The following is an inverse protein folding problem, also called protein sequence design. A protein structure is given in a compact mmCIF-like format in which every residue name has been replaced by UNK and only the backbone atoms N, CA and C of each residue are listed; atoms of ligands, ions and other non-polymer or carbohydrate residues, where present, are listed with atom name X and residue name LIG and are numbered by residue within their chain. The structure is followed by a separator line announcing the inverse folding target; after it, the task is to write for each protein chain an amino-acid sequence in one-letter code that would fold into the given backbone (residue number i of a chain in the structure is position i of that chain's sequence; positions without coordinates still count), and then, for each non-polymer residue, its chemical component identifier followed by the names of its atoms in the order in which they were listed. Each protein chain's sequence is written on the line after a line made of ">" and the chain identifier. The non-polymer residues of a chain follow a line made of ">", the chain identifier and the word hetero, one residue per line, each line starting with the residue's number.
data_IF_164873688330
#
_entry.id   IF_164873688330
#
_cell.length_a   1.000
_cell.length_b   1.000
_cell.length_c   1.000
_cell.angle_alpha   90.00
_cell.angle_beta   90.00
_cell.angle_gamma   90.00
#
_symmetry.space_group_name_H-M   'P 1'
#
loop_
_entity.id
_entity.type
_entity.pdbx_description
1 polymer ?
#
# COMPACT_ATOMS: atom_id res chain seq x y z
N UNK A 1 -34.42 2.34 22.18
CA UNK A 1 -34.37 2.83 19.80
C UNK A 1 -33.72 1.87 19.90
N UNK A 2 -33.35 0.81 19.09
CA UNK A 2 -32.71 -0.32 18.38
C UNK A 2 -32.29 1.01 17.40
N UNK A 3 -31.32 1.23 17.45
CA UNK A 3 -31.04 1.84 16.04
C UNK A 3 -30.45 0.86 14.87
N UNK A 4 -31.60 1.19 13.72
CA UNK A 4 -31.48 0.06 12.49
C UNK A 4 -30.09 0.18 12.03
N UNK A 5 -28.86 -0.89 11.56
CA UNK A 5 -28.20 -1.15 10.76
C UNK A 5 -28.07 -0.54 9.64
N UNK A 6 -27.25 0.50 8.95
CA UNK A 6 -27.78 0.44 7.73
C UNK A 6 -27.30 -0.43 6.95
N UNK A 7 -27.78 -0.62 5.49
CA UNK A 7 -28.56 -2.04 4.59
C UNK A 7 -26.85 -2.30 4.35
N UNK A 8 -26.78 -3.19 4.88
CA UNK A 8 -24.77 -3.52 4.05
C UNK A 8 -25.70 -3.93 2.95
N UNK A 9 -24.83 -2.96 1.68
CA UNK A 9 -24.55 -3.23 -0.08
C UNK A 9 -24.63 -4.84 0.37
N UNK A 10 -24.99 -5.45 -0.33
CA UNK A 10 -24.94 -7.04 -0.62
C UNK A 10 -23.71 -7.30 -1.44
N UNK A 11 -22.80 -7.92 -0.43
CA UNK A 11 -21.44 -7.77 -0.72
C UNK A 11 -21.57 -9.07 -1.64
N UNK A 12 -21.40 -9.07 -3.02
CA UNK A 12 -22.02 -9.86 -4.25
C UNK A 12 -20.88 -10.61 -3.81
N UNK A 13 -20.75 -12.30 -3.58
CA UNK A 13 -19.62 -13.34 -3.70
C UNK A 13 -19.89 -13.66 -5.01
N UNK A 14 -18.85 -13.49 -5.78
CA UNK A 14 -18.82 -13.93 -7.21
C UNK A 14 -17.85 -14.98 -7.02
N UNK A 15 -18.57 -16.05 -7.08
CA UNK A 15 -17.39 -17.11 -7.13
C UNK A 15 -17.10 -17.74 -8.69
N UNK A 16 -17.08 -16.24 -9.47
CA UNK A 16 -15.82 -16.52 -10.97
C UNK A 16 -14.64 -16.80 -10.87
N UNK A 17 -14.66 -18.25 -10.96
CA UNK A 17 -12.82 -18.72 -10.95
C UNK A 17 -12.07 -18.22 -11.80
N UNK A 18 -12.50 -17.98 -13.16
CA UNK A 18 -12.19 -17.06 -14.21
C UNK A 18 -11.94 -15.69 -14.01
N UNK A 19 -12.83 -15.11 -13.34
CA UNK A 19 -12.26 -13.10 -13.03
C UNK A 19 -11.15 -13.54 -11.95
N UNK A 20 -11.13 -14.39 -10.58
CA UNK A 20 -10.23 -14.88 -9.55
C UNK A 20 -9.14 -14.76 -10.47
N UNK A 21 -8.52 -15.75 -10.96
CA UNK A 21 -7.34 -15.72 -11.91
C UNK A 21 -6.87 -14.94 -12.26
N UNK A 22 -7.92 -14.01 -13.74
CA UNK A 22 -7.58 -13.04 -14.09
C UNK A 22 -7.24 -12.18 -13.09
N UNK A 23 -7.68 -11.51 -12.18
CA UNK A 23 -7.17 -10.37 -11.32
C UNK A 23 -6.43 -11.08 -10.08
N UNK A 24 -5.50 -12.28 -10.32
CA UNK A 24 -4.51 -12.57 -9.37
C UNK A 24 -3.43 -12.12 -10.53
N UNK A 25 -3.43 -12.81 -11.61
CA UNK A 25 -2.67 -12.70 -12.52
C UNK A 25 -2.15 -10.71 -12.98
N UNK A 26 -3.19 -10.07 -13.06
CA UNK A 26 -2.65 -9.17 -13.23
C UNK A 26 -2.09 -8.18 -11.93
N UNK A 27 -2.62 -8.23 -10.97
CA UNK A 27 -1.96 -7.77 -9.64
C UNK A 27 -0.51 -8.41 -9.58
N UNK A 28 -0.32 -9.72 -9.13
CA UNK A 28 1.22 -10.17 -9.34
C UNK A 28 1.86 -10.00 -10.25
N UNK A 29 1.87 -9.69 -11.46
CA UNK A 29 2.41 -9.15 -12.66
C UNK A 29 3.12 -7.65 -12.32
N UNK A 30 1.90 -6.80 -11.60
CA UNK A 30 2.27 -5.73 -11.59
C UNK A 30 3.01 -5.21 -10.08
N UNK A 31 3.23 -6.31 -9.53
CA UNK A 31 4.22 -6.55 -7.76
C UNK A 31 5.68 -6.92 -8.46
N UNK A 32 5.56 -7.95 -9.66
CA UNK A 32 7.09 -7.91 -10.37
C UNK A 32 7.57 -6.80 -10.92
N UNK A 33 6.95 -5.83 -11.62
CA UNK A 33 7.13 -4.85 -11.89
C UNK A 33 7.58 -3.76 -10.90
N UNK A 34 7.01 -3.61 -10.11
CA UNK A 34 7.31 -2.80 -8.78
C UNK A 34 8.66 -3.03 -8.29
N UNK A 35 9.31 -4.61 -8.10
CA UNK A 35 10.08 -5.27 -7.63
C UNK A 35 11.23 -4.99 -8.52
N UNK A 36 11.15 -4.86 -9.84
CA UNK A 36 12.06 -4.47 -10.86
C UNK A 36 12.61 -3.43 -11.00
N UNK A 37 11.70 -2.15 -9.82
CA UNK A 37 11.49 -0.80 -10.01
C UNK A 37 11.41 0.01 -11.11
N UNK A 38 10.59 -0.62 -11.85
CA UNK A 38 9.85 -0.19 -12.70
C UNK A 38 8.78 1.00 -13.18
N UNK A 39 8.99 2.10 -13.45
CA UNK A 39 7.57 3.51 -13.15
C UNK A 39 6.82 3.62 -14.63
N UNK A 40 7.88 3.63 -15.29
CA UNK A 40 7.38 3.91 -16.68
C UNK A 40 6.25 2.45 -17.42
N UNK A 41 6.86 1.65 -17.31
CA UNK A 41 6.25 0.29 -17.92
C UNK A 41 4.92 0.09 -17.21
N UNK A 42 4.61 0.47 -16.07
CA UNK A 42 3.57 0.08 -15.21
C UNK A 42 1.86 0.66 -15.82
N UNK A 43 2.23 1.57 -16.98
CA UNK A 43 1.08 2.00 -17.35
C UNK A 43 -0.18 0.78 -17.78
N UNK A 44 0.44 -0.30 -18.61
CA UNK A 44 -0.31 -1.65 -18.60
C UNK A 44 -1.31 -1.91 -17.55
N UNK A 45 -1.08 -1.88 -16.97
CA UNK A 45 -1.39 -2.70 -15.51
C UNK A 45 -3.16 -1.59 -15.01
N UNK A 46 -2.61 -0.32 -15.80
CA UNK A 46 -3.81 0.59 -14.87
C UNK A 46 -4.91 0.94 -15.56
N UNK A 47 -6.02 1.24 -15.27
CA UNK A 47 -6.87 2.01 -15.98
C UNK A 47 -6.55 3.13 -15.99
N UNK A 48 -7.38 4.25 -16.64
CA UNK A 48 -7.28 5.69 -17.39
C UNK A 48 -7.76 6.46 -15.74
N UNK A 49 -8.53 5.81 -15.64
CA UNK A 49 -9.80 6.07 -14.57
C UNK A 49 -9.11 5.74 -12.75
N UNK A 50 -7.76 5.51 -13.16
CA UNK A 50 -7.37 4.93 -11.91
C UNK A 50 -7.16 5.32 -10.71
N UNK A 51 -7.62 4.77 -9.25
CA UNK A 51 -7.75 5.70 -8.27
C UNK A 51 -6.95 5.06 -7.22
N UNK A 52 -5.50 5.94 -6.70
CA UNK A 52 -5.07 5.11 -5.22
C UNK A 52 -5.89 6.12 -4.26
N UNK A 53 -5.61 5.65 -3.23
CA UNK A 53 -6.62 5.62 -2.06
C UNK A 53 -5.44 5.42 -0.92
N UNK A 54 -4.34 6.40 -0.99
CA UNK A 54 -3.21 5.76 0.29
C UNK A 54 -4.25 6.67 1.58
N UNK A 55 -3.22 5.94 2.84
CA UNK A 55 -3.15 6.79 4.25
C UNK A 55 -3.49 8.47 4.08
N UNK A 56 -3.59 8.46 5.67
CA UNK A 56 -2.90 10.38 6.09
C UNK A 56 -1.44 10.15 5.88
N UNK A 57 -1.25 11.74 5.47
CA UNK A 57 0.43 12.05 4.59
C UNK A 57 0.28 11.38 3.23
N UNK A 58 -0.41 10.37 2.21
CA UNK A 58 -0.41 10.13 0.93
C UNK A 58 -1.75 11.04 0.62
N UNK A 59 -2.74 10.78 1.01
CA UNK A 59 -3.91 11.36 0.37
C UNK A 59 -4.16 10.95 -1.04
N UNK A 60 -5.12 10.80 -1.47
CA UNK A 60 -5.81 10.01 -2.54
C UNK A 60 -4.94 10.65 -4.02
N UNK A 61 -4.70 9.60 -5.13
CA UNK A 61 -4.00 10.21 -6.56
C UNK A 61 -5.72 9.89 -7.77
N UNK A 62 -5.29 10.55 -8.45
CA UNK A 62 -6.43 10.14 -9.51
C UNK A 62 -5.66 10.52 -10.69
N UNK A 63 -6.04 8.70 -11.78
CA UNK A 63 -4.97 9.07 -12.76
C UNK A 63 -3.52 8.77 -12.38
N UNK A 64 -3.25 7.58 -13.74
CA UNK A 64 -1.97 6.68 -13.37
C UNK A 64 -0.84 7.70 -13.42
N UNK A 65 -0.36 8.70 -13.97
CA UNK A 65 0.50 10.28 -13.65
C UNK A 65 0.31 10.64 -12.58
N UNK A 66 -1.20 11.11 -11.99
CA UNK A 66 -0.78 11.91 -10.82
C UNK A 66 -0.31 10.53 -9.36
N UNK A 67 -0.63 9.46 -9.75
CA UNK A 67 -0.05 8.35 -9.09
C UNK A 67 1.42 8.24 -8.69
N UNK A 68 1.86 8.06 -10.55
CA UNK A 68 3.25 8.11 -10.51
C UNK A 68 3.60 9.25 -9.98
N UNK A 69 3.70 10.64 -10.16
CA UNK A 69 4.53 11.81 -10.58
C UNK A 69 4.77 12.12 -8.55
N UNK A 70 3.38 11.86 -7.97
CA UNK A 70 3.01 12.76 -6.80
C UNK A 70 2.94 11.08 -5.47
N UNK A 71 3.38 9.98 -5.66
CA UNK A 71 3.61 9.05 -4.78
C UNK A 71 4.53 7.95 -5.32
N UNK A 72 4.68 7.59 -6.37
CA UNK A 72 5.31 6.30 -6.92
C UNK A 72 7.37 7.07 -7.16
N UNK A 73 7.33 7.86 -7.95
CA UNK A 73 8.49 8.49 -8.00
C UNK A 73 9.20 9.10 -7.10
N UNK A 74 8.21 9.87 -6.00
CA UNK A 74 9.15 10.20 -4.76
C UNK A 74 9.29 8.78 -3.55
N UNK A 75 8.40 8.18 -3.79
CA UNK A 75 8.84 7.01 -2.91
C UNK A 75 9.92 5.90 -3.24
N UNK A 76 9.79 5.99 -4.57
CA UNK A 76 11.08 5.55 -5.11
C UNK A 76 12.14 6.20 -5.13
N UNK A 77 12.58 7.28 -5.20
CA UNK A 77 13.43 8.16 -4.78
C UNK A 77 14.00 8.41 -3.14
N UNK A 78 13.03 8.25 -2.24
CA UNK A 78 13.29 7.78 -0.89
C UNK A 78 13.65 6.55 -0.52
N UNK A 79 13.52 5.21 -1.11
CA UNK A 79 13.19 3.82 -0.56
C UNK A 79 13.93 3.45 -2.02
N UNK A 80 15.23 3.62 -2.57
CA UNK A 80 15.29 3.10 -4.21
C UNK A 80 15.79 1.92 -4.39
N UNK A 81 16.41 0.88 -3.27
CA UNK A 81 16.12 -0.03 -3.21
C UNK A 81 15.36 -1.03 -2.42
N UNK A 82 14.16 -0.55 -2.01
CA UNK A 82 12.79 -1.31 -1.51
C UNK A 82 12.12 -2.61 -2.55
N UNK A 83 12.21 -3.66 -1.56
CA UNK A 83 11.48 -4.92 -2.08
C UNK A 83 10.19 -5.28 -1.36
N UNK A 84 9.34 -5.37 -2.31
CA UNK A 84 8.12 -5.98 -1.56
C UNK A 84 8.00 -7.35 -1.16
N UNK A 85 7.86 -7.40 0.10
CA UNK A 85 7.96 -9.38 0.68
C UNK A 85 5.95 -9.25 1.24
N UNK A 86 5.01 -9.94 0.05
CA UNK A 86 3.42 -10.14 0.98
C UNK A 86 3.65 -11.34 1.69
N UNK A 87 3.09 -11.35 2.82
CA UNK A 87 2.98 -12.26 3.71
C UNK A 87 1.57 -12.69 3.63
N UNK A 88 1.21 -12.56 2.92
CA UNK A 88 -0.58 -13.02 2.65
C UNK A 88 -1.37 -12.44 1.51
N UNK A 89 -1.56 -13.44 0.63
CA UNK A 89 -2.42 -12.83 -0.88
C UNK A 89 -3.86 -13.03 -0.71
N UNK A 90 -4.89 -12.70 -0.81
CA UNK A 90 -6.30 -13.43 -1.19
C UNK A 90 -6.80 -12.38 -2.52
N UNK A 91 -7.38 -13.50 -3.16
CA UNK A 91 -8.17 -12.62 -4.06
C UNK A 91 -9.58 -13.77 -4.42
N UNK A 92 -10.76 -12.82 -4.77
CA UNK A 92 -12.05 -13.00 -5.32
C UNK A 92 -12.69 -12.35 -6.21
N UNK A 93 -12.64 -12.56 -7.06
CA UNK A 93 -13.49 -12.36 -8.52
C UNK A 93 -13.25 -11.02 -8.58
N UNK A 94 -13.16 -9.51 -8.45
CA UNK A 94 -12.98 -8.68 -8.93
C UNK A 94 -11.48 -8.02 -7.81
N UNK A 95 -11.12 -8.37 -6.68
CA UNK A 95 -10.62 -7.63 -5.84
C UNK A 95 -9.35 -8.81 -5.46
N UNK A 96 -8.20 -8.38 -4.89
CA UNK A 96 -7.70 -8.74 -4.72
C UNK A 96 -6.58 -8.15 -3.09
N UNK A 97 -6.00 -8.25 -2.28
CA UNK A 97 -5.43 -7.98 -1.09
C UNK A 97 -4.45 -8.86 -0.51
N UNK A 98 -3.80 -7.93 -0.13
CA UNK A 98 -1.95 -8.53 0.25
C UNK A 98 -1.74 -7.40 1.36
N UNK A 99 -0.98 -8.31 2.49
CA UNK A 99 -0.36 -7.81 3.35
C UNK A 99 1.45 -8.04 3.61
N UNK A 100 2.02 -7.30 3.89
CA UNK A 100 3.29 -7.21 4.17
C UNK A 100 4.27 -6.32 4.30
N UNK A 101 5.85 -6.36 4.23
CA UNK A 101 6.97 -5.29 4.39
C UNK A 101 7.46 -5.37 2.99
N UNK A 102 7.96 -4.15 3.03
CA UNK A 102 8.86 -3.58 2.22
C UNK A 102 10.35 -3.43 3.06
N UNK A 103 11.12 -4.05 2.45
CA UNK A 103 12.47 -3.85 3.09
C UNK A 103 13.67 -2.62 2.22
N UNK A 104 13.60 -1.71 2.80
CA UNK A 104 14.15 -0.91 1.98
C UNK A 104 15.96 0.03 2.48
N UNK A 105 16.47 0.49 2.02
CA UNK A 105 17.33 1.97 2.67
C UNK A 105 16.84 2.93 2.64
N UNK A 106 16.91 4.14 3.58
CA UNK A 106 16.89 5.61 3.17
C UNK A 106 17.56 6.21 2.73
N UNK A 107 17.42 6.37 1.32
CA UNK A 107 18.53 6.80 0.46
C UNK A 107 17.99 8.00 -0.19
N UNK A 108 16.70 8.49 0.04
CA UNK A 108 16.05 10.23 -0.35
C UNK A 108 15.49 11.15 0.77
N UNK A 109 14.91 11.93 0.68
CA UNK A 109 13.75 12.76 1.56
C UNK A 109 12.11 11.88 1.79
N UNK A 110 12.01 11.76 2.54
CA UNK A 110 11.02 10.99 3.24
C UNK A 110 10.47 11.79 4.29
N UNK A 111 9.19 12.64 3.77
CA UNK A 111 8.21 13.68 4.87
C UNK A 111 8.98 14.48 5.19
N UNK A 112 9.42 15.30 5.24
CA UNK A 112 11.00 16.35 5.29
C UNK A 112 11.77 15.57 6.68
N UNK A 113 12.08 13.98 6.68
CA UNK A 113 13.33 13.11 6.89
C UNK A 113 14.40 13.43 6.24
N UNK A 114 15.80 13.93 6.23
CA UNK A 114 16.45 13.64 5.31
C UNK A 114 17.53 12.50 5.54
N UNK A 115 17.88 12.05 4.05
CA UNK A 115 18.32 10.28 3.99
C UNK A 115 19.13 10.29 5.35
N UNK A 116 18.78 8.92 5.92
CA UNK A 116 19.51 8.47 6.69
C UNK A 116 20.77 7.27 6.79
N UNK A 117 20.72 6.74 5.79
CA UNK A 117 21.38 5.26 5.44
C UNK A 117 20.81 4.04 6.09
N UNK A 118 19.67 4.21 6.91
CA UNK A 118 19.14 3.26 7.45
C UNK A 118 18.19 2.33 6.62
N UNK A 119 18.29 1.23 6.78
CA UNK A 119 17.99 0.42 6.65
C UNK A 119 16.63 0.56 7.03
N UNK A 120 15.00 -0.07 6.86
CA UNK A 120 14.12 -0.11 7.47
C UNK A 120 13.16 -0.79 6.78
N UNK A 121 12.48 -1.27 8.02
CA UNK A 121 10.76 -2.37 7.51
C UNK A 121 9.90 -1.28 7.43
N UNK A 122 8.66 -1.40 5.81
CA UNK A 122 7.63 -0.59 5.92
C UNK A 122 6.51 -1.69 5.34
N UNK A 123 5.67 -1.88 6.27
CA UNK A 123 4.56 -2.60 6.64
C UNK A 123 3.60 -1.99 5.59
N UNK A 124 2.56 -2.77 5.13
CA UNK A 124 1.56 -2.37 4.26
C UNK A 124 0.74 -3.32 4.11
N UNK A 125 -0.53 -2.43 4.04
CA UNK A 125 -2.12 -3.39 3.63
C UNK A 125 -1.99 -2.88 2.18
N UNK A 126 -2.74 -3.60 1.12
CA UNK A 126 -3.27 -3.03 0.00
C UNK A 126 -4.33 -4.12 -0.53
N UNK A 127 -5.48 -3.31 -0.81
CA UNK A 127 -6.49 -4.04 -1.83
C UNK A 127 -6.78 -3.53 -3.76
N UNK A 128 -6.74 -4.39 -4.34
CA UNK A 128 -6.89 -4.05 -5.54
C UNK A 128 -8.06 -3.69 -5.88
N UNK A 129 -8.58 -3.31 -6.94
CA UNK A 129 -10.05 -3.39 -7.75
C UNK A 129 -9.63 -3.62 -9.15
N UNK A 130 -9.42 -4.90 -9.94
CA UNK A 130 -9.57 -5.39 -11.27
C UNK A 130 -11.13 -5.28 -11.87
N UNK A 131 -10.87 -4.62 -13.48
CA UNK A 131 -12.00 -4.90 -14.35
C UNK A 131 -11.46 -4.88 -15.50
N UNK A 132 -11.97 -5.85 -15.86
CA UNK A 132 -11.36 -6.22 -17.50
C UNK A 132 -10.36 -6.22 -17.50
N UNK A 133 -9.36 -6.53 -17.01
CA UNK A 133 -7.95 -6.94 -16.82
C UNK A 133 -7.51 -5.42 -16.47
N UNK A 134 -7.38 -4.61 -15.85
CA UNK A 134 -6.95 -3.78 -15.56
C UNK A 134 -7.24 -3.52 -14.59
N UNK A 135 -6.13 -2.56 -12.79
CA UNK A 135 -6.89 -1.54 -12.24
C UNK A 135 -7.35 -0.92 -12.43
N UNK A 136 -8.47 -0.75 -11.40
CA UNK A 136 -9.34 0.26 -11.24
C UNK A 136 -9.15 1.14 -10.36
N UNK A 137 -8.73 0.74 -8.63
CA UNK A 137 -8.97 1.56 -7.69
C UNK A 137 -7.88 0.49 -6.77
N UNK A 138 -6.83 0.84 -6.02
CA UNK A 138 -5.80 0.75 -4.67
C UNK A 138 -6.42 1.30 -4.23
N UNK A 139 -6.88 1.05 -2.99
CA UNK A 139 -6.42 1.08 -1.37
C UNK A 139 -5.41 0.46 -0.44
N UNK A 140 -4.65 1.52 0.05
CA UNK A 140 -3.17 1.21 0.54
C UNK A 140 -2.74 1.80 2.02
N UNK A 141 -2.75 1.05 2.51
CA UNK A 141 -2.42 1.25 4.20
C UNK A 141 -1.01 0.84 4.41
N UNK A 142 0.06 2.11 4.59
CA UNK A 142 1.25 2.35 4.93
C UNK A 142 1.56 2.50 6.36
N UNK A 143 2.36 1.88 7.22
CA UNK A 143 2.74 2.09 8.25
C UNK A 143 3.66 3.44 8.62
N UNK A 144 3.53 4.67 8.05
CA UNK A 144 4.36 5.49 8.26
C UNK A 144 5.03 6.10 9.45
N UNK A 145 3.80 5.53 10.39
CA UNK A 145 4.47 6.06 11.92
C UNK A 145 5.43 5.45 12.43
N UNK A 146 5.89 4.06 11.99
CA UNK A 146 6.63 3.29 12.43
C UNK A 146 7.91 3.39 11.67
N UNK A 147 7.67 3.19 10.25
CA UNK A 147 8.94 4.06 9.89
C UNK A 147 9.77 5.10 9.84
N UNK A 148 8.93 6.24 10.48
CA UNK A 148 9.25 6.98 11.08
C UNK A 148 10.13 7.39 12.54
N UNK A 149 9.72 6.16 13.25
CA UNK A 149 10.11 5.81 14.37
C UNK A 149 11.50 5.13 14.04
N UNK A 150 11.85 4.34 13.16
CA UNK A 150 12.89 3.67 12.73
C UNK A 150 14.08 4.52 12.16
N UNK A 151 13.40 6.00 11.49
CA UNK A 151 14.36 6.80 11.52
C UNK A 151 14.25 7.85 12.56
N UNK A 152 14.31 7.77 13.37
CA UNK A 152 14.21 8.46 15.02
C UNK A 152 13.01 9.87 15.25
N UNK A 153 12.25 9.73 14.57
CA UNK A 153 11.12 10.48 14.46
C UNK A 153 10.04 9.68 15.33
N UNK A 154 9.62 10.36 16.19
CA UNK A 154 8.29 10.00 17.19
C UNK A 154 7.00 10.97 16.68
N UNK A 155 6.26 10.45 15.70
CA UNK A 155 5.06 10.86 15.70
C UNK A 155 3.58 10.88 16.31
N UNK A 156 4.07 10.40 17.35
CA UNK A 156 2.95 10.43 18.38
C UNK A 156 3.22 11.16 19.18
N UNK A 157 4.92 12.25 19.59
CA UNK A 157 5.27 12.80 20.41
C UNK A 157 5.16 12.41 21.83
N UNK A 158 5.43 11.45 22.27
CA UNK A 158 5.53 10.68 23.79
C UNK A 158 4.42 10.04 23.77
N UNK A 159 3.15 9.76 23.16
CA UNK A 159 1.97 9.77 23.65
C UNK A 159 1.29 8.33 22.87
N UNK A 160 1.84 7.84 21.75
CA UNK A 160 2.29 6.26 21.32
C UNK A 160 1.12 5.29 22.44
N UNK A 161 0.82 4.34 22.16
CA UNK A 161 0.20 3.48 23.32
C UNK A 161 1.32 2.18 23.13
N UNK A 162 2.01 1.92 23.03
CA UNK A 162 3.55 1.39 22.75
C UNK A 162 4.03 1.77 24.32
N UNK A 163 3.24 2.97 24.85
CA UNK A 163 3.99 3.14 26.20
C UNK A 163 3.32 2.02 27.27
N UNK A 164 2.78 1.66 27.43
CA UNK A 164 1.44 0.92 27.78
C UNK A 164 2.01 -0.22 27.90
N UNK A 165 2.97 -1.04 26.96
CA UNK A 165 3.68 -2.25 26.92
C UNK A 165 4.57 -2.45 27.78
N UNK A 166 5.17 -1.60 27.96
CA UNK A 166 6.44 -0.83 29.00
C UNK A 166 6.39 -1.26 30.37
N UNK A 167 5.32 -1.09 30.53
CA UNK A 167 4.81 -1.30 31.68
C UNK A 167 4.79 -2.43 32.93
N UNK A 168 5.07 -3.89 32.32
CA UNK A 168 4.76 -5.54 32.66
C UNK A 168 6.30 -5.64 33.02
N UNK A 169 7.15 -4.69 32.64
CA UNK A 169 8.68 -4.94 32.91
C UNK A 169 8.92 -4.77 34.42
N UNK A 170 8.32 -5.13 35.14
CA UNK A 170 9.21 -5.23 36.62
C UNK A 170 8.58 -6.54 37.55
#
# INVERSE_FOLDING_TARGET
>A
MKGSRPEQAELTRHNDLTKTEQTRSVVENMVDGLNDHEIDGMGAFFAASFRWMGNAGCGTKVGLTAFQDNWQRPFQAAFSDKVCIDEARLTEGEWMAAFGRQEATHTGSFMGIEPTGKRVEIRYMDFWKVVDGLIVDNYVMVDFPHVMQQLGVDPFNGHGWERFDQADGN
#
